data_IF_478504334391
#
_entry.id   IF_478504334391
#
_cell.length_a   1.000
_cell.length_b   1.000
_cell.length_c   1.000
_cell.angle_alpha   90.00
_cell.angle_beta   90.00
_cell.angle_gamma   90.00
#
_symmetry.space_group_name_H-M   'P 1'
#
loop_
_entity.id
_entity.type
_entity.pdbx_description
1 polymer ?
#
# COMPACT_ATOMS: atom_id res chain seq x y z
N UNK A 1 69.70 -15.68 -18.77
CA UNK A 1 70.26 -14.94 -18.09
C UNK A 1 68.71 -13.71 -18.24
N UNK A 2 67.67 -13.95 -17.16
CA UNK A 2 66.94 -12.95 -16.86
C UNK A 2 65.13 -13.01 -17.88
N UNK A 3 64.41 -13.16 -17.35
CA UNK A 3 63.88 -12.91 -15.83
C UNK A 3 62.26 -13.23 -16.06
N UNK A 4 61.64 -13.88 -15.46
CA UNK A 4 59.85 -13.82 -15.04
C UNK A 4 59.53 -12.10 -14.70
N UNK A 5 57.78 -12.30 -15.36
CA UNK A 5 56.99 -11.70 -15.08
C UNK A 5 55.70 -12.36 -15.64
N UNK A 6 54.70 -12.87 -14.60
CA UNK A 6 53.27 -11.99 -14.41
C UNK A 6 52.31 -12.71 -15.34
N UNK A 7 51.75 -13.52 -15.39
CA UNK A 7 50.20 -13.82 -15.28
C UNK A 7 49.05 -12.76 -15.67
N UNK A 8 48.62 -12.32 -16.31
CA UNK A 8 47.44 -11.77 -16.08
C UNK A 8 45.80 -12.21 -16.67
N UNK A 9 45.31 -12.70 -15.37
CA UNK A 9 44.33 -13.28 -15.82
C UNK A 9 43.02 -12.85 -15.78
N UNK A 10 42.43 -12.03 -17.08
CA UNK A 10 41.55 -11.22 -17.47
C UNK A 10 40.42 -11.68 -17.08
N UNK A 11 40.04 -12.25 -15.89
CA UNK A 11 38.77 -12.93 -15.45
C UNK A 11 38.02 -11.90 -15.66
N UNK A 12 36.84 -12.19 -16.72
CA UNK A 12 35.91 -10.74 -16.91
C UNK A 12 34.77 -11.52 -16.18
N UNK A 13 34.53 -10.95 -15.02
CA UNK A 13 33.62 -11.13 -13.96
C UNK A 13 32.56 -10.85 -14.54
N UNK A 14 31.40 -11.94 -14.98
CA UNK A 14 30.14 -11.30 -15.42
C UNK A 14 29.36 -11.01 -13.94
N UNK A 15 29.06 -9.67 -13.57
CA UNK A 15 28.45 -9.49 -12.54
C UNK A 15 26.72 -10.06 -12.81
N UNK A 16 26.01 -10.96 -12.05
CA UNK A 16 24.85 -11.05 -12.06
C UNK A 16 24.22 -10.38 -11.20
N UNK A 17 23.19 -9.02 -11.91
CA UNK A 17 22.67 -8.16 -11.44
C UNK A 17 21.41 -9.04 -11.24
N UNK A 18 21.19 -9.32 -9.89
CA UNK A 18 19.91 -10.00 -9.06
C UNK A 18 19.33 -8.62 -9.02
N UNK A 19 18.50 -8.43 -9.92
CA UNK A 19 17.36 -7.12 -9.63
C UNK A 19 16.29 -7.52 -8.91
N UNK A 20 16.29 -7.76 -7.85
CA UNK A 20 15.54 -7.92 -6.62
C UNK A 20 14.10 -6.88 -7.20
N UNK A 21 12.97 -7.76 -7.15
CA UNK A 21 11.57 -7.48 -7.31
C UNK A 21 11.21 -6.51 -6.33
N UNK A 22 10.88 -5.60 -6.57
CA UNK A 22 10.45 -4.66 -5.26
C UNK A 22 8.80 -5.09 -5.05
N UNK A 23 8.22 -5.79 -4.50
CA UNK A 23 6.63 -6.45 -4.16
C UNK A 23 6.67 -5.21 -3.05
N UNK A 24 5.75 -4.20 -4.00
CA UNK A 24 5.00 -3.02 -3.28
C UNK A 24 4.15 -3.78 -1.91
N UNK A 25 3.96 -3.66 -0.72
CA UNK A 25 2.96 -3.89 -0.32
C UNK A 25 1.59 -3.58 -0.67
N UNK A 26 0.76 -3.82 -1.07
CA UNK A 26 -0.88 -3.55 -1.55
C UNK A 26 -1.71 -2.94 0.29
N UNK A 27 -2.05 -1.48 -0.13
CA UNK A 27 -2.67 -0.66 0.35
C UNK A 27 -3.97 -0.41 -0.19
N UNK A 28 -5.23 -0.54 1.46
CA UNK A 28 -6.76 0.35 0.44
C UNK A 28 -6.33 1.00 1.66
N UNK A 29 -7.47 2.25 1.19
CA UNK A 29 -7.70 3.65 2.37
C UNK A 29 -9.01 3.24 2.28
N UNK A 30 -9.39 3.17 3.75
CA UNK A 30 -10.63 3.60 4.24
C UNK A 30 -11.63 4.43 4.43
N UNK A 31 -12.35 4.96 4.22
CA UNK A 31 -13.31 6.16 4.76
C UNK A 31 -14.81 5.15 5.63
N UNK A 32 -15.18 5.40 6.41
CA UNK A 32 -15.72 4.63 7.38
C UNK A 32 -16.82 5.74 8.32
N UNK A 33 -17.92 5.85 7.78
CA UNK A 33 -19.09 6.46 8.46
C UNK A 33 -19.24 5.29 10.11
N UNK A 34 -18.72 4.28 10.43
CA UNK A 34 -19.16 3.01 11.27
C UNK A 34 -17.88 3.85 12.74
N UNK A 35 -18.18 3.27 13.57
CA UNK A 35 -17.00 3.08 14.93
C UNK A 35 -15.81 2.18 14.75
N UNK A 36 -14.94 2.87 14.96
CA UNK A 36 -13.68 2.12 14.80
C UNK A 36 -13.60 0.95 15.70
N UNK A 37 -14.24 0.63 16.44
CA UNK A 37 -14.35 -0.60 17.65
C UNK A 37 -14.65 -1.55 16.66
N UNK A 38 -15.84 -1.21 15.89
CA UNK A 38 -16.90 -2.12 15.12
C UNK A 38 -16.24 -2.50 14.09
N UNK A 39 -15.57 -1.89 12.90
CA UNK A 39 -14.90 -2.24 11.87
C UNK A 39 -13.74 -2.88 11.82
N UNK A 40 -12.45 -1.73 12.76
CA UNK A 40 -11.53 -2.27 13.06
C UNK A 40 -11.31 -3.47 13.02
N UNK A 41 -11.72 -4.35 14.17
CA UNK A 41 -11.28 -6.18 14.35
C UNK A 41 -11.19 -6.86 12.70
N UNK A 42 -12.42 -6.59 12.15
CA UNK A 42 -12.69 -6.93 10.60
C UNK A 42 -11.46 -6.83 9.71
N UNK A 43 -11.40 -5.30 9.72
CA UNK A 43 -9.98 -4.98 8.68
C UNK A 43 -9.03 -6.02 8.92
N UNK A 44 -8.39 -5.80 10.27
CA UNK A 44 -6.85 -6.28 10.57
C UNK A 44 -7.43 -7.54 10.56
N UNK A 45 -8.39 -8.93 10.56
CA UNK A 45 -8.36 -9.97 10.14
C UNK A 45 -8.52 -9.94 8.63
N UNK A 46 -8.99 -9.25 7.83
CA UNK A 46 -8.50 -8.36 6.02
C UNK A 46 -7.31 -8.61 5.84
N UNK A 47 -6.68 -7.93 6.62
CA UNK A 47 -5.04 -7.56 6.42
C UNK A 47 -4.62 -8.80 6.77
N UNK A 48 -4.58 -9.26 8.28
CA UNK A 48 -3.88 -10.60 8.28
C UNK A 48 -4.37 -11.46 7.05
N UNK A 49 -5.38 -12.23 6.82
CA UNK A 49 -5.62 -12.64 5.52
C UNK A 49 -4.97 -12.71 4.67
N UNK A 50 -5.05 -11.50 3.82
CA UNK A 50 -4.81 -10.93 2.66
C UNK A 50 -3.23 -10.37 2.29
N UNK A 51 -2.56 -10.08 3.54
CA UNK A 51 -1.70 -9.07 3.95
C UNK A 51 -2.05 -7.82 3.01
N UNK A 52 -2.84 -7.43 2.78
CA UNK A 52 -3.18 -6.17 2.50
C UNK A 52 -3.41 -5.03 3.56
N UNK A 53 -2.15 -4.26 3.70
CA UNK A 53 -2.39 -3.26 4.53
C UNK A 53 -4.13 -2.29 3.97
N UNK A 54 -4.31 -2.19 5.57
CA UNK A 54 -5.82 -1.46 5.30
C UNK A 54 -5.35 0.01 6.58
N UNK A 55 -5.54 1.43 5.56
CA UNK A 55 -5.42 2.59 5.79
C UNK A 55 -7.14 2.69 6.45
N UNK A 56 -7.57 2.70 7.68
CA UNK A 56 -9.11 3.45 7.88
C UNK A 56 -8.98 4.87 8.58
N UNK A 57 -9.67 5.75 8.06
CA UNK A 57 -10.42 6.93 8.61
C UNK A 57 -11.77 6.62 8.93
N UNK A 58 -11.81 7.00 10.23
CA UNK A 58 -13.10 6.92 10.77
C UNK A 58 -13.96 8.75 11.29
N UNK A 59 -14.98 8.47 11.09
CA UNK A 59 -15.82 9.98 11.19
C UNK A 59 -17.06 10.03 10.77
N UNK A 60 -17.95 11.18 11.04
CA UNK A 60 -19.40 10.93 10.45
C UNK A 60 -19.53 11.15 8.89
N UNK A 61 -20.59 10.57 8.71
CA UNK A 61 -20.58 10.07 6.93
C UNK A 61 -20.84 11.44 6.82
N UNK A 62 -21.41 12.48 7.12
CA UNK A 62 -21.52 14.11 6.10
C UNK A 62 -20.28 14.69 5.81
N UNK A 63 -19.31 14.55 7.41
CA UNK A 63 -18.40 14.95 7.13
C UNK A 63 -17.20 14.47 6.39
N UNK A 64 -17.07 13.18 6.70
CA UNK A 64 -16.39 12.25 5.44
C UNK A 64 -16.97 12.10 3.88
N UNK A 65 -18.19 12.31 3.76
CA UNK A 65 -18.63 12.27 2.48
C UNK A 65 -18.44 13.85 1.79
N UNK A 66 -18.53 15.11 2.59
CA UNK A 66 -17.78 16.26 1.83
C UNK A 66 -16.72 16.41 1.84
N UNK A 67 -16.01 15.74 2.51
CA UNK A 67 -14.46 15.39 2.17
C UNK A 67 -14.12 15.09 1.20
N UNK A 68 -14.54 13.95 0.63
CA UNK A 68 -14.68 13.24 -0.23
C UNK A 68 -15.01 14.05 -1.70
N UNK A 69 -16.07 14.87 -1.77
CA UNK A 69 -16.45 15.85 -2.46
C UNK A 69 -15.14 16.80 -2.58
N UNK A 70 -14.83 17.40 -1.90
CA UNK A 70 -13.86 18.35 -1.59
C UNK A 70 -12.51 17.83 -2.35
N UNK A 71 -12.02 16.60 -1.96
CA UNK A 71 -10.70 15.97 -2.89
C UNK A 71 -11.35 15.24 -4.23
N UNK A 72 -12.17 14.79 -4.31
CA UNK A 72 -12.64 14.75 -5.79
C UNK A 72 -12.07 13.36 -6.51
N UNK A 73 -11.76 13.67 -7.52
CA UNK A 73 -10.61 12.90 -8.37
C UNK A 73 -9.34 12.76 -7.57
N UNK A 74 -8.96 13.61 -6.93
CA UNK A 74 -7.49 13.67 -5.58
C UNK A 74 -7.75 12.68 -4.73
N UNK A 75 -8.87 12.11 -4.12
CA UNK A 75 -9.25 11.55 -3.31
C UNK A 75 -8.28 10.23 -3.25
N UNK A 76 -7.64 9.93 -1.61
CA UNK A 76 -6.68 8.51 -1.81
C UNK A 76 -7.59 7.59 -1.26
N UNK A 77 -9.07 8.14 -0.80
CA UNK A 77 -10.22 6.76 -0.52
C UNK A 77 -10.48 6.01 -1.96
N UNK A 78 -10.37 4.71 -1.46
CA UNK A 78 -10.44 3.50 -2.37
C UNK A 78 -11.95 2.96 -2.39
N UNK A 79 -12.67 2.91 -0.51
CA UNK A 79 -13.78 2.97 -0.19
C UNK A 79 -14.19 3.70 0.81
N UNK A 80 -15.61 3.99 0.46
CA UNK A 80 -16.51 4.76 1.27
C UNK A 80 -17.45 3.47 2.29
N UNK A 81 -17.62 3.66 3.42
CA UNK A 81 -18.50 2.94 3.98
C UNK A 81 -19.34 3.40 4.92
N UNK A 82 -20.72 3.66 4.49
CA UNK A 82 -21.79 3.96 5.53
C UNK A 82 -22.82 3.64 5.92
N UNK A 83 -23.60 4.03 6.62
CA UNK A 83 -24.65 3.03 7.19
C UNK A 83 -26.06 3.23 6.50
N UNK A 84 -26.17 4.09 5.70
CA UNK A 84 -27.30 4.57 4.92
C UNK A 84 -27.03 4.71 3.66
N UNK A 85 -27.60 4.66 2.52
CA UNK A 85 -27.26 4.99 1.05
C UNK A 85 -28.27 6.39 0.47
N UNK A 86 -29.11 6.58 1.26
CA UNK A 86 -29.68 7.65 1.67
C UNK A 86 -29.08 8.79 1.95
N UNK A 87 -27.80 8.83 2.14
CA UNK A 87 -26.49 9.92 2.90
C UNK A 87 -25.56 10.20 1.32
N UNK A 88 -25.75 9.13 0.51
CA UNK A 88 -25.19 9.72 -1.05
C UNK A 88 -25.52 10.57 -1.55
N UNK A 89 -26.19 11.66 -1.07
CA UNK A 89 -26.75 12.93 -2.24
C UNK A 89 -25.78 13.62 -2.46
#
# INVERSE_FOLDING_TARGET
>A
MNLMTKAGHIAFAFGLLLTTAAQAADVVNVYSARKEALIKPLLDEFSANTGIKVNLITGKADALLKRLQVEGSASPADVFITVDAGRLH
#
